data_IF_122889899909
#
_entry.id   IF_122889899909
#
_cell.length_a   1.000
_cell.length_b   1.000
_cell.length_c   1.000
_cell.angle_alpha   90.00
_cell.angle_beta   90.00
_cell.angle_gamma   90.00
#
_symmetry.space_group_name_H-M   'P 1'
#
loop_
_entity.id
_entity.type
_entity.pdbx_description
1 polymer ?
#
# COMPACT_ATOMS: atom_id res chain seq x y z
N UNK A 1 16.13 -9.28 1.18
CA UNK A 1 15.57 -8.36 0.40
C UNK A 1 14.73 -8.46 -0.17
N UNK A 2 13.78 -7.25 -0.28
CA UNK A 2 12.72 -6.98 -0.96
C UNK A 2 12.60 -5.64 -1.63
N UNK A 3 11.74 -5.70 -2.82
CA UNK A 3 11.67 -4.79 -3.91
C UNK A 3 10.03 -4.47 -3.99
N UNK A 4 9.95 -3.24 -4.16
CA UNK A 4 8.56 -2.68 -4.28
C UNK A 4 8.12 -3.07 -5.62
N UNK A 5 7.07 -4.12 -5.76
CA UNK A 5 6.10 -4.67 -6.47
C UNK A 5 5.30 -3.52 -7.77
N UNK A 6 4.00 -3.69 -6.41
CA UNK A 6 3.11 -2.75 -6.81
C UNK A 6 2.52 -1.28 -5.52
N UNK A 7 2.31 -0.44 -5.84
CA UNK A 7 1.84 1.17 -5.07
C UNK A 7 0.10 0.63 -5.74
N UNK A 8 -1.02 0.77 -4.56
CA UNK A 8 -1.96 1.46 -4.35
C UNK A 8 -2.23 2.37 -3.59
N UNK A 9 -3.08 3.75 -4.37
CA UNK A 9 -3.68 4.56 -3.70
C UNK A 9 -5.37 4.91 -3.83
N UNK A 10 -5.76 5.47 -2.59
CA UNK A 10 -7.38 5.46 -2.68
C UNK A 10 -7.66 6.63 -2.25
N UNK A 11 -8.50 7.42 -2.79
CA UNK A 11 -9.14 8.07 -1.86
C UNK A 11 -7.77 9.23 -1.73
N UNK A 12 -7.09 9.81 -2.06
CA UNK A 12 -5.83 10.17 -1.54
C UNK A 12 -5.51 10.78 -1.94
N UNK A 13 -4.63 12.28 -2.22
CA UNK A 13 -4.10 13.24 -2.61
C UNK A 13 -4.79 14.86 -2.47
N UNK A 14 -4.41 15.71 -3.48
CA UNK A 14 -4.84 17.00 -3.19
C UNK A 14 -5.69 17.38 -4.26
N UNK A 15 -6.54 18.17 -4.06
CA UNK A 15 -8.04 18.01 -4.96
C UNK A 15 -7.61 17.99 -6.54
N UNK A 16 -6.66 18.98 -6.81
CA UNK A 16 -5.95 19.06 -8.50
C UNK A 16 -5.25 17.77 -9.08
N UNK A 17 -4.43 16.72 -8.05
CA UNK A 17 -3.80 15.72 -8.63
C UNK A 17 -4.08 14.83 -7.62
N UNK A 18 -5.32 14.13 -7.70
CA UNK A 18 -5.80 12.70 -7.06
C UNK A 18 -5.68 11.63 -7.35
N UNK A 19 -5.79 10.67 -6.19
CA UNK A 19 -5.47 9.17 -6.82
C UNK A 19 -6.65 8.47 -6.09
N UNK A 20 -8.01 8.72 -7.33
CA UNK A 20 -9.35 8.02 -6.62
C UNK A 20 -9.07 6.43 -6.25
N UNK A 21 -8.39 5.74 -7.34
CA UNK A 21 -8.04 4.03 -7.47
C UNK A 21 -7.15 4.06 -8.35
N UNK A 22 -6.15 3.97 -7.97
CA UNK A 22 -4.94 3.81 -9.19
C UNK A 22 -3.81 2.56 -8.09
N UNK A 23 -3.61 2.11 -9.38
CA UNK A 23 -2.73 1.10 -8.84
C UNK A 23 -1.41 1.22 -9.90
N UNK A 24 -0.14 1.23 -9.60
CA UNK A 24 1.09 0.83 -10.50
C UNK A 24 1.37 -0.34 -9.80
N UNK A 25 1.35 -0.87 -10.97
CA UNK A 25 2.41 -2.71 -11.28
C UNK A 25 3.49 -2.25 -11.81
N UNK A 26 4.69 -3.22 -10.88
CA UNK A 26 5.96 -2.99 -11.65
C UNK A 26 6.29 -4.46 -11.67
N UNK A 27 5.43 -5.59 -11.67
CA UNK A 27 6.18 -7.03 -11.63
C UNK A 27 6.13 -7.46 -13.06
N UNK A 28 7.17 -8.41 -12.76
CA UNK A 28 7.01 -9.34 -14.32
C UNK A 28 7.77 -8.60 -15.43
N UNK A 29 8.89 -7.68 -15.10
CA UNK A 29 9.64 -7.51 -15.71
C UNK A 29 10.96 -7.39 -15.65
N UNK A 30 11.44 -8.12 -14.07
CA UNK A 30 12.91 -8.14 -13.69
C UNK A 30 13.81 -9.26 -14.37
N UNK A 31 14.39 -9.50 -13.66
CA UNK A 31 14.99 -10.97 -13.61
C UNK A 31 14.48 -12.21 -12.95
N UNK A 32 14.10 -13.42 -13.04
CA UNK A 32 13.67 -14.33 -12.85
C UNK A 32 13.83 -14.39 -11.10
N UNK A 33 12.78 -15.07 -10.37
CA UNK A 33 13.05 -15.07 -8.82
C UNK A 33 13.90 -16.55 -8.40
N UNK A 34 15.32 -16.27 -7.99
CA UNK A 34 16.26 -18.00 -8.24
C UNK A 34 15.31 -18.63 -7.49
N UNK A 35 14.64 -18.79 -6.08
CA UNK A 35 14.65 -19.67 -5.07
C UNK A 35 12.84 -19.48 -5.13
N UNK A 36 11.88 -19.20 -6.02
CA UNK A 36 10.63 -19.19 -6.18
C UNK A 36 9.85 -20.30 -4.52
N UNK A 37 8.85 -19.51 -3.98
CA UNK A 37 8.19 -20.25 -2.89
C UNK A 37 7.24 -21.09 -3.53
N UNK A 38 6.96 -22.16 -3.27
CA UNK A 38 5.85 -22.94 -3.77
C UNK A 38 4.29 -22.28 -3.77
N UNK A 39 4.21 -22.08 -5.29
CA UNK A 39 2.89 -21.16 -5.36
C UNK A 39 1.81 -22.59 -5.51
N UNK A 40 0.49 -22.75 -4.86
CA UNK A 40 -0.30 -23.33 -4.80
C UNK A 40 -1.07 -23.14 -6.71
N UNK A 41 -1.29 -23.56 -7.98
CA UNK A 41 -2.20 -23.03 -8.50
C UNK A 41 -3.21 -22.84 -8.06
N UNK A 42 -3.93 -22.03 -8.79
CA UNK A 42 -5.24 -21.75 -8.83
C UNK A 42 -5.86 -22.71 -9.76
N UNK A 43 -6.66 -23.56 -9.66
CA UNK A 43 -6.74 -24.78 -10.99
C UNK A 43 -7.38 -24.11 -11.90
N UNK A 44 -7.82 -23.19 -12.47
CA UNK A 44 -8.37 -22.57 -13.35
C UNK A 44 -7.77 -20.96 -14.05
N UNK A 45 -6.52 -20.89 -13.40
CA UNK A 45 -5.88 -19.97 -13.92
C UNK A 45 -4.72 -20.43 -15.38
N UNK A 46 -4.88 -19.69 -16.02
CA UNK A 46 -3.56 -20.32 -17.53
C UNK A 46 -2.23 -20.04 -16.65
N UNK A 47 -1.38 -20.82 -16.17
CA UNK A 47 -0.03 -21.38 -16.15
C UNK A 47 1.18 -20.53 -16.15
N UNK A 48 1.25 -19.48 -14.98
CA UNK A 48 2.71 -18.61 -16.06
C UNK A 48 3.60 -19.05 -16.32
N UNK A 49 3.78 -18.34 -17.49
CA UNK A 49 4.59 -19.14 -18.67
C UNK A 49 6.20 -19.15 -17.68
N UNK A 50 6.50 -19.55 -17.02
CA UNK A 50 7.94 -19.67 -16.38
C UNK A 50 7.96 -19.04 -14.85
N UNK A 51 9.21 -19.14 -14.07
CA UNK A 51 9.26 -18.85 -13.10
C UNK A 51 8.84 -17.22 -12.44
N UNK A 52 7.85 -17.28 -11.38
CA UNK A 52 7.65 -15.52 -11.09
C UNK A 52 9.21 -14.66 -11.43
N UNK A 53 8.83 -13.32 -11.84
CA UNK A 53 9.47 -12.42 -12.12
C UNK A 53 9.73 -11.41 -10.99
N UNK A 54 10.70 -10.92 -10.85
CA UNK A 54 11.18 -9.46 -10.00
C UNK A 54 10.68 -8.43 -10.27
N UNK A 55 10.07 -7.34 -9.76
CA UNK A 55 9.90 -6.10 -9.97
C UNK A 55 10.73 -5.60 -11.11
N UNK A 56 9.99 -4.30 -11.84
CA UNK A 56 10.96 -3.56 -12.81
C UNK A 56 12.32 -2.93 -12.17
N UNK A 57 13.66 -3.26 -12.31
CA UNK A 57 14.62 -2.30 -11.41
C UNK A 57 14.76 -1.16 -11.81
N UNK A 58 13.70 -0.41 -12.52
CA UNK A 58 13.53 1.10 -12.70
C UNK A 58 12.16 1.16 -13.40
N UNK A 59 11.76 2.26 -13.35
CA UNK A 59 10.61 2.72 -14.00
C UNK A 59 10.61 4.36 -14.42
N UNK A 60 10.05 4.93 -15.20
CA UNK A 60 10.02 6.44 -15.61
C UNK A 60 8.22 6.32 -15.61
N UNK A 61 8.26 7.19 -14.67
CA UNK A 61 6.22 8.37 -14.82
C UNK A 61 6.51 9.52 -15.24
N UNK A 62 5.57 8.99 -16.15
CA UNK A 62 5.02 10.34 -17.18
C UNK A 62 4.10 10.99 -16.67
N UNK A 63 3.78 12.42 -16.00
CA UNK A 63 2.54 13.23 -15.36
C UNK A 63 2.71 14.33 -15.90
N UNK A 64 1.89 15.31 -16.75
CA UNK A 64 1.81 16.41 -16.29
C UNK A 64 1.95 17.49 -15.21
N UNK A 65 2.75 18.57 -15.52
CA UNK A 65 3.18 19.29 -14.50
C UNK A 65 1.82 20.13 -13.18
N UNK A 66 2.26 19.38 -12.11
CA UNK A 66 0.88 19.34 -11.23
C UNK A 66 0.15 17.85 -11.10
N UNK A 67 0.51 16.87 -11.85
CA UNK A 67 -0.42 15.55 -12.16
C UNK A 67 0.09 14.93 -10.98
N UNK A 68 0.84 15.10 -9.98
CA UNK A 68 0.94 14.49 -8.65
C UNK A 68 2.09 13.59 -8.44
N UNK A 69 3.23 13.81 -9.54
CA UNK A 69 4.25 12.81 -9.12
C UNK A 69 4.96 13.16 -7.92
N UNK A 70 5.22 14.32 -7.23
CA UNK A 70 6.09 14.35 -6.19
C UNK A 70 5.02 13.83 -5.25
N UNK A 71 3.65 13.82 -5.57
CA UNK A 71 2.37 13.25 -4.35
C UNK A 71 2.96 11.61 -4.29
N UNK A 72 2.88 11.55 -5.27
CA UNK A 72 3.11 9.81 -5.30
C UNK A 72 4.35 9.31 -3.96
N UNK A 73 5.03 9.80 -4.54
CA UNK A 73 6.89 9.66 -3.98
C UNK A 73 6.46 9.94 -2.03
N UNK A 74 5.28 11.30 -2.14
CA UNK A 74 5.60 11.46 -0.35
C UNK A 74 4.58 10.69 0.08
N UNK A 75 3.35 10.06 -0.26
CA UNK A 75 2.73 9.32 -0.20
C UNK A 75 3.69 8.10 0.24
N UNK A 76 4.08 7.24 -0.98
CA UNK A 76 5.08 5.91 -0.59
C UNK A 76 6.60 6.41 0.70
N UNK A 77 6.95 7.48 0.79
CA UNK A 77 7.28 8.02 1.93
C UNK A 77 6.96 8.13 3.47
N UNK A 78 5.54 8.19 3.00
CA UNK A 78 4.67 8.49 4.06
C UNK A 78 4.36 6.69 5.44
N UNK A 79 4.43 5.78 4.63
CA UNK A 79 4.35 4.16 4.83
C UNK A 79 5.54 4.18 5.05
N UNK A 80 7.01 4.48 4.41
CA UNK A 80 8.28 3.71 4.69
C UNK A 80 8.86 4.41 5.93
N UNK A 81 8.88 5.38 5.79
CA UNK A 81 9.76 6.56 7.03
C UNK A 81 8.60 7.74 7.47
N UNK A 82 7.81 7.45 8.40
CA UNK A 82 6.73 8.26 8.76
C UNK A 82 7.62 9.13 9.83
N UNK A 83 6.67 9.90 9.79
CA UNK A 83 7.46 11.28 10.60
C UNK A 83 8.88 11.98 10.01
N UNK A 84 9.13 11.74 9.23
CA UNK A 84 10.23 12.05 8.69
C UNK A 84 10.41 13.05 7.63
N UNK A 85 10.99 14.70 8.12
CA UNK A 85 10.78 16.06 7.83
C UNK A 85 11.58 16.49 6.54
N UNK A 86 12.88 15.79 6.26
CA UNK A 86 13.67 15.90 4.72
C UNK A 86 13.98 14.87 3.95
N UNK A 87 12.65 14.49 4.06
CA UNK A 87 12.71 12.88 2.73
C UNK A 87 12.67 14.20 1.14
N UNK A 88 13.03 13.68 0.12
CA UNK A 88 12.91 14.23 -1.01
C UNK A 88 11.21 14.68 -1.41
N UNK A 89 10.98 16.11 -1.41
CA UNK A 89 9.93 16.56 -1.55
C UNK A 89 9.28 16.99 0.06
N UNK A 90 9.57 16.51 1.31
CA UNK A 90 8.82 17.23 2.42
C UNK A 90 7.61 16.61 2.89
N UNK A 91 7.90 15.23 3.35
CA UNK A 91 6.98 14.29 3.37
C UNK A 91 6.41 14.60 5.35
N UNK A 92 6.18 15.91 5.41
CA UNK A 92 6.20 16.42 6.96
C UNK A 92 4.33 15.34 7.12
N UNK A 93 4.27 15.35 8.22
CA UNK A 93 2.73 14.64 8.40
C UNK A 93 1.91 15.89 8.01
N UNK A 94 2.49 17.33 7.88
CA UNK A 94 1.27 18.85 7.87
C UNK A 94 0.80 18.88 6.56
N UNK A 95 1.87 18.12 5.91
CA UNK A 95 2.32 18.28 3.94
C UNK A 95 0.90 17.26 3.86
N UNK A 96 0.82 16.36 4.63
CA UNK A 96 0.33 14.88 4.17
C UNK A 96 -1.17 15.54 4.52
N UNK A 97 -1.58 15.71 5.73
CA UNK A 97 -2.83 16.41 5.76
C UNK A 97 -3.84 16.84 4.46
N UNK A 98 -2.96 17.75 4.10
CA UNK A 98 -3.37 18.35 2.83
C UNK A 98 -4.13 17.56 1.52
N UNK A 99 -3.39 16.47 1.12
CA UNK A 99 -3.58 15.66 0.79
C UNK A 99 -5.05 14.43 0.98
N UNK A 100 -5.63 14.72 2.11
CA UNK A 100 -7.25 13.69 2.31
C UNK A 100 -7.98 15.19 2.70
N UNK A 101 -9.28 14.90 2.02
CA UNK A 101 -10.61 15.64 1.80
C UNK A 101 -11.10 15.05 2.90
N UNK A 102 -12.21 16.12 3.29
CA UNK A 102 -13.21 15.78 4.71
C UNK A 102 -13.82 14.59 4.44
N UNK A 103 -14.06 14.02 3.66
CA UNK A 103 -15.14 12.91 3.57
C UNK A 103 -14.75 11.92 3.13
N UNK A 104 -13.07 11.90 3.26
CA UNK A 104 -12.43 10.45 2.43
C UNK A 104 -11.72 9.83 3.80
N UNK A 105 -11.58 8.55 3.34
CA UNK A 105 -10.86 7.77 4.08
C UNK A 105 -8.96 7.07 2.96
N UNK A 106 -8.62 7.90 3.07
CA UNK A 106 -7.01 7.92 2.44
C UNK A 106 -6.46 6.13 2.77
N UNK A 107 -6.01 6.02 1.56
CA UNK A 107 -5.07 4.56 1.73
C UNK A 107 -3.75 4.58 0.67
N UNK A 108 -2.84 4.24 1.41
CA UNK A 108 -1.79 4.15 0.38
C UNK A 108 -0.73 2.60 1.16
N UNK A 109 -1.39 1.86 -0.11
CA UNK A 109 -0.93 0.51 -0.26
C UNK A 109 0.65 0.16 -0.57
N UNK A 110 1.22 -0.47 0.02
CA UNK A 110 2.67 -0.78 -0.85
C UNK A 110 3.48 -2.58 -1.08
N UNK A 111 3.05 -3.23 -1.85
CA UNK A 111 3.23 -4.62 -1.81
C UNK A 111 4.84 -4.87 -2.09
N UNK A 112 5.49 -5.16 -1.66
CA UNK A 112 6.69 -5.88 -1.65
C UNK A 112 7.02 -7.01 -2.00
N UNK A 113 8.08 -7.22 -2.84
CA UNK A 113 8.50 -9.03 -3.56
C UNK A 113 10.06 -9.14 -2.64
N UNK A 114 9.82 -10.43 -2.13
CA UNK A 114 10.95 -11.09 -1.78
C UNK A 114 11.62 -11.14 -2.89
N UNK A 115 13.28 -10.67 -3.29
CA UNK A 115 13.74 -11.06 -4.10
C UNK A 115 14.42 -12.38 -4.50
N UNK A 116 14.52 -13.20 -3.36
CA UNK A 116 15.26 -14.56 -3.37
C UNK A 116 13.54 -15.84 -3.50
N UNK A 117 12.79 -15.49 -2.95
CA UNK A 117 11.29 -16.48 -2.74
C UNK A 117 10.54 -16.07 -3.53
N UNK A 118 10.45 -14.59 -3.94
CA UNK A 118 9.42 -14.26 -4.16
C UNK A 118 8.10 -13.76 -3.59
N UNK A 119 8.14 -14.43 -2.48
CA UNK A 119 7.12 -14.16 -1.53
C UNK A 119 6.77 -12.97 -1.68
N UNK A 120 5.44 -12.06 -1.26
CA UNK A 120 4.98 -11.01 -0.82
C UNK A 120 4.94 -11.10 0.15
N UNK A 121 4.68 -9.11 1.14
CA UNK A 121 4.13 -8.34 2.07
C UNK A 121 3.74 -7.55 1.33
N UNK A 122 2.29 -7.38 1.82
CA UNK A 122 1.81 -5.68 1.73
C UNK A 122 1.72 -5.05 3.28
N UNK A 123 2.60 -3.46 2.90
CA UNK A 123 2.67 -2.86 3.83
C UNK A 123 1.69 -1.68 3.72
N UNK A 124 0.78 -0.52 4.57
CA UNK A 124 -0.12 0.43 4.01
C UNK A 124 -0.36 1.27 5.18
N UNK A 125 -1.03 2.14 4.98
CA UNK A 125 -1.37 3.63 5.96
C UNK A 125 -2.85 3.95 5.49
N UNK A 126 -3.62 3.85 6.20
CA UNK A 126 -4.80 4.18 6.16
C UNK A 126 -4.92 5.29 7.13
N UNK A 127 -5.53 6.79 6.63
CA UNK A 127 -5.74 8.38 7.16
C UNK A 127 -7.13 8.45 6.70
N UNK A 128 -7.50 9.27 8.16
CA UNK A 128 -9.13 10.02 8.33
C UNK A 128 -9.15 11.06 8.82
N UNK A 129 -10.43 12.16 8.44
CA UNK A 129 -10.44 12.94 9.56
C UNK A 129 -11.56 12.67 10.04
N UNK A 130 -11.26 12.65 11.73
CA UNK A 130 -12.56 12.40 12.69
C UNK A 130 -13.45 13.44 12.34
N UNK A 131 -14.58 12.58 12.66
CA UNK A 131 -15.93 14.05 12.51
C UNK A 131 -16.31 13.95 10.87
N UNK A 132 -15.23 14.13 9.69
CA UNK A 132 -14.84 13.82 8.48
C UNK A 132 -15.03 15.61 7.90
N UNK A 133 -14.26 16.40 8.39
CA UNK A 133 -14.18 17.54 8.92
C UNK A 133 -13.03 17.96 8.83
N UNK A 134 -12.32 18.54 7.65
CA UNK A 134 -10.78 19.20 8.03
C UNK A 134 -10.63 20.38 8.71
N UNK A 135 -9.41 19.83 9.92
CA UNK A 135 -9.56 20.57 10.92
C UNK A 135 -7.67 21.19 10.38
N UNK A 136 -7.68 22.37 11.49
CA UNK A 136 -6.09 23.00 11.88
C UNK A 136 -5.46 21.71 13.60
N UNK A 137 -6.61 21.42 13.90
CA UNK A 137 -6.60 20.62 15.24
C UNK A 137 -5.34 19.26 14.78
N UNK A 138 -4.40 18.89 15.07
CA UNK A 138 -3.81 17.80 14.80
C UNK A 138 -4.30 16.49 15.38
N UNK A 139 -5.10 16.67 16.26
CA UNK A 139 -5.82 15.13 16.70
C UNK A 139 -6.75 14.87 16.50
N UNK A 140 -7.61 15.82 15.46
CA UNK A 140 -8.39 15.45 14.48
C UNK A 140 -7.99 14.43 13.25
N UNK A 141 -6.92 14.75 13.48
CA UNK A 141 -6.29 13.58 12.32
C UNK A 141 -6.02 12.26 12.22
N UNK A 142 -6.55 11.27 12.22
CA UNK A 142 -6.53 9.69 12.47
C UNK A 142 -5.40 9.18 11.21
N UNK A 143 -4.54 8.36 12.18
CA UNK A 143 -3.60 7.70 11.04
C UNK A 143 -3.27 6.19 11.51
N UNK A 144 -2.89 5.39 10.75
CA UNK A 144 -2.72 4.09 11.16
C UNK A 144 -1.56 3.47 9.96
N UNK A 145 -1.05 2.58 10.43
CA UNK A 145 0.05 1.98 9.54
C UNK A 145 -0.83 0.15 9.86
N UNK A 146 -0.34 -0.86 9.16
CA UNK A 146 -0.63 -2.05 8.76
C UNK A 146 0.18 -2.75 7.73
N UNK A 147 -0.08 -4.37 8.06
CA UNK A 147 1.05 -5.36 7.34
C UNK A 147 0.15 -6.35 6.91
N UNK A 148 0.77 -7.11 6.16
CA UNK A 148 -0.60 -8.51 6.31
C UNK A 148 0.44 -9.55 4.64
N UNK A 149 0.88 -10.67 4.83
CA UNK A 149 1.09 -11.72 3.43
C UNK A 149 -0.08 -11.74 2.87
N UNK A 150 -0.38 -11.01 1.57
CA UNK A 150 -1.45 -11.45 0.77
C UNK A 150 -1.45 -12.86 0.18
N UNK A 151 -2.61 -13.67 0.27
CA UNK A 151 -2.83 -14.78 -0.36
C UNK A 151 -4.14 -14.99 -0.71
N UNK A 152 -4.86 -16.48 -0.82
CA UNK A 152 -5.81 -16.35 -1.23
C UNK A 152 -7.26 -15.91 -0.65
N UNK A 153 -7.83 -14.91 -0.98
CA UNK A 153 -8.86 -14.47 -0.19
C UNK A 153 -8.70 -13.38 0.28
N UNK A 154 -7.23 -12.92 -0.13
CA UNK A 154 -6.93 -10.90 0.75
C UNK A 154 -5.45 -11.09 -0.09
N UNK A 155 -5.50 -9.88 -0.92
CA UNK A 155 -4.82 -9.30 -2.00
C UNK A 155 -4.61 -7.86 -2.12
N UNK A 156 -3.51 -7.39 -2.76
CA UNK A 156 -3.40 -5.30 -2.65
C UNK A 156 -4.85 -5.10 -3.66
N UNK A 157 -4.83 -6.08 -4.59
CA UNK A 157 -6.13 -5.54 -5.49
C UNK A 157 -7.84 -6.22 -4.60
N UNK A 158 -7.68 -7.04 -3.93
CA UNK A 158 -8.99 -6.97 -2.97
C UNK A 158 -8.95 -6.14 -1.97
N UNK A 159 -8.45 -5.25 -1.78
CA UNK A 159 -8.15 -4.19 -0.37
C UNK A 159 -9.05 -4.19 -0.21
N UNK A 160 -9.83 -4.18 1.37
CA UNK A 160 -11.46 -4.27 1.99
C UNK A 160 -12.12 -2.24 1.79
N UNK A 161 -11.22 -0.97 1.13
CA UNK A 161 -11.65 -0.65 1.10
C UNK A 161 -13.04 0.46 0.91
N UNK A 162 -13.31 -0.65 0.05
CA UNK A 162 -15.25 -0.19 -0.02
C UNK A 162 -15.75 -1.17 0.46
N UNK A 163 -17.54 -0.65 0.42
CA UNK A 163 -17.91 -1.54 1.03
C UNK A 163 -18.44 -2.67 0.34
N UNK A 164 -18.36 -2.94 -0.95
CA UNK A 164 -17.87 -4.08 -1.83
C UNK A 164 -16.25 -4.36 -2.55
N UNK A 165 -16.16 -5.72 -2.18
CA UNK A 165 -15.06 -6.28 -3.20
C UNK A 165 -16.29 -6.66 -3.99
N UNK A 166 -15.47 -6.73 -5.42
CA UNK A 166 -15.52 -8.02 -6.20
C UNK A 166 -15.55 -9.57 -6.23
N UNK A 167 -16.66 -10.17 -6.32
CA UNK A 167 -16.81 -11.38 -6.36
C UNK A 167 -17.24 -11.86 -7.75
N UNK A 168 -16.18 -12.13 -9.05
CA UNK A 168 -15.15 -13.08 -8.67
C UNK A 168 -14.05 -12.17 -8.63
N UNK A 169 -12.89 -12.68 -8.42
CA UNK A 169 -10.91 -11.65 -7.83
C UNK A 169 -11.50 -11.01 -8.92
N UNK A 170 -10.82 -9.27 -8.96
CA UNK A 170 -10.26 -8.85 -9.58
C UNK A 170 -9.42 -8.83 -10.92
N UNK A 171 -9.82 -8.24 -12.30
CA UNK A 171 -8.34 -8.64 -12.92
C UNK A 171 -6.98 -8.24 -12.44
N UNK A 172 -5.68 -9.21 -12.58
CA UNK A 172 -4.71 -8.91 -11.43
C UNK A 172 -4.33 -7.22 -12.18
N UNK A 173 -3.50 -6.68 -10.79
CA UNK A 173 -3.09 -5.37 -11.42
C UNK A 173 -4.67 -4.17 -11.18
N UNK A 174 -5.89 -4.83 -10.99
CA UNK A 174 -6.76 -4.10 -11.05
C UNK A 174 -7.82 -3.75 -9.98
N UNK A 175 -7.84 -3.12 -9.25
CA UNK A 175 -8.80 -2.34 -7.83
C UNK A 175 -10.44 -3.36 -7.86
N UNK A 176 -10.23 -4.23 -7.15
CA UNK A 176 -11.53 -4.56 -6.73
C UNK A 176 -12.85 -4.17 -5.83
N UNK A 177 -12.37 -3.10 -5.52
CA UNK A 177 -13.94 -1.99 -4.70
C UNK A 177 -14.24 -1.32 -5.40
N UNK A 178 -15.14 -1.58 -4.83
CA UNK A 178 -17.03 -1.30 -5.34
C UNK A 178 -17.72 -0.45 -4.40
N UNK A 179 -18.56 0.86 -4.60
CA UNK A 179 -19.75 1.23 -3.95
C UNK A 179 -19.04 2.46 -2.51
N UNK A 180 -19.33 2.52 -1.50
CA UNK A 180 -19.44 3.18 -0.28
C UNK A 180 -17.92 2.90 -0.40
N UNK A 181 -17.39 3.98 0.09
CA UNK A 181 -16.19 4.44 1.06
C UNK A 181 -16.16 3.99 2.70
N UNK A 182 -15.23 2.60 2.56
CA UNK A 182 -15.57 2.05 4.41
C UNK A 182 -14.20 3.68 5.05
N UNK A 183 -14.90 3.97 6.21
CA UNK A 183 -14.17 4.25 7.38
C UNK A 183 -13.24 3.43 7.78
N UNK A 184 -12.06 4.23 8.07
CA UNK A 184 -11.12 4.15 8.26
C UNK A 184 -11.24 2.53 9.55
N UNK A 185 -11.70 2.79 10.48
CA UNK A 185 -12.60 1.54 11.27
C UNK A 185 -13.19 0.61 10.77
N UNK A 186 -13.88 1.19 9.83
CA UNK A 186 -14.44 0.02 9.11
C UNK A 186 -13.44 -0.74 8.13
N UNK A 187 -12.66 -0.22 8.06
CA UNK A 187 -11.47 -0.83 7.13
C UNK A 187 -10.87 -1.41 7.86
N UNK A 188 -10.28 -1.19 8.91
CA UNK A 188 -9.71 -2.09 10.15
C UNK A 188 -10.55 -3.10 10.86
N UNK A 189 -11.43 -3.09 11.07
CA UNK A 189 -12.58 -4.34 11.18
C UNK A 189 -12.32 -4.98 10.42
N UNK A 190 -12.32 -4.85 9.07
CA UNK A 190 -12.58 -5.81 8.08
C UNK A 190 -11.34 -6.68 7.77
N UNK A 191 -10.10 -5.70 7.73
CA UNK A 191 -8.75 -6.64 7.59
C UNK A 191 -8.30 -7.39 9.02
N UNK A 192 -9.26 -7.18 10.18
CA UNK A 192 -8.58 -7.69 11.05
C UNK A 192 -9.82 -9.37 11.50
N UNK A 193 -10.54 -8.94 10.58
CA UNK A 193 -11.92 -10.24 10.62
C UNK A 193 -11.04 -10.98 9.56
N UNK A 194 -10.70 -10.40 8.75
CA UNK A 194 -10.21 -11.37 7.45
C UNK A 194 -8.74 -12.02 8.08
N UNK A 195 -7.78 -11.13 8.95
CA UNK A 195 -6.76 -12.42 9.37
C UNK A 195 -7.21 -13.42 10.60
N UNK A 196 -8.24 -13.14 11.47
CA UNK A 196 -9.23 -14.49 12.05
C UNK A 196 -9.53 -15.53 11.15
N UNK A 197 -10.27 -15.11 10.16
CA UNK A 197 -10.35 -16.00 8.97
C UNK A 197 -9.38 -16.83 8.12
N UNK A 198 -8.32 -15.95 7.88
CA UNK A 198 -7.06 -16.74 6.74
C UNK A 198 -5.82 -15.93 7.49
N UNK A 199 -5.37 -17.26 8.66
CA UNK A 199 -4.05 -16.99 9.84
C UNK A 199 -2.90 -16.55 8.62
N UNK A 200 -2.91 -16.97 7.56
CA UNK A 200 -1.27 -16.95 6.45
C UNK A 200 -1.32 -15.37 6.30
N UNK A 201 -2.54 -14.56 6.84
CA UNK A 201 -2.27 -13.31 6.21
C UNK A 201 -1.18 -12.63 7.16
N UNK A 202 -1.27 -12.59 8.76
CA UNK A 202 -0.70 -12.50 9.82
C UNK A 202 -0.66 -11.23 10.26
N UNK A 203 -1.91 -10.35 10.18
CA UNK A 203 -2.39 -9.24 10.04
C UNK A 203 -1.79 -8.44 11.19
N UNK A 204 -1.01 -7.15 11.11
CA UNK A 204 -0.48 -6.52 11.96
C UNK A 204 -0.84 -5.03 12.16
N UNK A 205 -0.52 -4.53 13.27
CA UNK A 205 -1.25 -2.66 12.68
C UNK A 205 -0.28 -1.88 13.82
N UNK A 206 -0.38 -0.84 13.43
CA UNK A 206 0.67 0.24 14.42
C UNK A 206 -0.21 1.73 14.14
N UNK A 207 -0.06 2.46 15.67
CA UNK A 207 -0.83 3.75 15.50
C UNK A 207 0.56 4.53 15.54
N UNK A 208 1.74 4.24 16.20
CA UNK A 208 2.96 5.44 16.33
C UNK A 208 4.19 5.04 15.48
N UNK A 209 4.65 6.16 14.84
CA UNK A 209 5.86 5.70 13.87
C UNK A 209 6.67 4.90 14.32
N UNK A 210 7.51 5.19 15.52
CA UNK A 210 8.47 4.31 16.06
C UNK A 210 8.19 2.93 15.85
N UNK A 211 7.02 2.08 16.68
CA UNK A 211 6.72 0.69 16.43
C UNK A 211 6.58 0.32 15.00
N UNK A 212 5.96 1.13 14.56
CA UNK A 212 5.68 1.27 13.20
C UNK A 212 7.28 0.85 12.18
N UNK A 213 7.97 1.84 12.73
CA UNK A 213 9.40 1.59 12.23
C UNK A 213 10.47 0.44 12.69
N UNK A 214 9.62 -0.06 13.48
CA UNK A 214 10.45 -0.98 14.13
C UNK A 214 10.07 -2.42 13.58
N UNK A 215 8.58 -2.83 13.12
CA UNK A 215 7.99 -3.26 12.89
C UNK A 215 8.61 -3.95 11.15
N UNK A 216 8.41 -2.80 10.67
CA UNK A 216 9.58 -2.48 8.58
C UNK A 216 10.54 -3.51 9.45
N UNK A 217 11.70 -2.75 10.28
CA UNK A 217 12.86 -3.80 10.12
C UNK A 217 12.73 -5.05 10.73
N UNK A 218 11.58 -5.57 11.51
CA UNK A 218 11.38 -7.20 11.95
C UNK A 218 10.62 -7.88 10.44
N UNK A 219 10.03 -7.43 9.91
CA UNK A 219 9.74 -7.66 8.22
C UNK A 219 10.71 -7.82 7.04
N UNK A 220 11.86 -7.55 7.76
CA UNK A 220 13.16 -6.96 6.86
C UNK A 220 12.87 -6.11 5.57
N UNK A 221 12.38 -4.94 5.70
CA UNK A 221 12.00 -3.86 5.37
C UNK A 221 12.67 -2.42 5.58
N UNK A 222 14.03 -2.80 5.39
CA UNK A 222 14.77 -1.76 6.28
C UNK A 222 14.31 -0.42 5.36
N UNK A 223 14.05 0.36 6.46
CA UNK A 223 13.58 2.06 5.87
C UNK A 223 14.77 2.84 5.75
N UNK A 224 16.13 2.41 6.37
CA UNK A 224 17.51 3.30 5.73
C UNK A 224 18.00 3.31 4.22
N UNK A 225 17.24 2.21 3.81
CA UNK A 225 17.80 2.34 2.16
C UNK A 225 17.41 3.29 1.11
N UNK A 226 15.92 3.89 1.67
CA UNK A 226 15.35 5.54 1.34
C UNK A 226 16.30 6.41 2.13
N UNK A 227 17.46 6.20 2.88
CA UNK A 227 17.68 7.23 3.06
C UNK A 227 19.56 7.40 2.32
N UNK A 228 19.78 6.65 2.13
CA UNK A 228 20.81 6.77 1.08
C UNK A 228 20.67 6.90 -0.59
N UNK A 229 19.56 7.32 -1.06
CA UNK A 229 19.43 8.33 -2.58
C UNK A 229 19.82 10.17 -2.00
N UNK A 230 20.60 9.89 -2.08
CA UNK A 230 21.27 11.94 -1.98
C UNK A 230 21.06 11.71 -3.82
#
# INVERSE_FOLDING_TARGET
>A
MYELSRVRLYSIGPAGARYADTVLDLRGVGRAVPEPAPAQAEFFEEEPVGPPRRPAPAGVLFLENGGGKSVLLKLIFSVMLPGHRNTLGGASSGVLRKFLLADDCGHVALEWQHTLTGETVVVGKVSEWRGRQVSHDPRKFAEAWYSFRPGPGLSLDSLPVAESTTVPAPVEGASGARGRRRTMKGFRDALTDAGKFYLHLDVHWEETHERWTEHLGELGLDPELFRYQR
#
